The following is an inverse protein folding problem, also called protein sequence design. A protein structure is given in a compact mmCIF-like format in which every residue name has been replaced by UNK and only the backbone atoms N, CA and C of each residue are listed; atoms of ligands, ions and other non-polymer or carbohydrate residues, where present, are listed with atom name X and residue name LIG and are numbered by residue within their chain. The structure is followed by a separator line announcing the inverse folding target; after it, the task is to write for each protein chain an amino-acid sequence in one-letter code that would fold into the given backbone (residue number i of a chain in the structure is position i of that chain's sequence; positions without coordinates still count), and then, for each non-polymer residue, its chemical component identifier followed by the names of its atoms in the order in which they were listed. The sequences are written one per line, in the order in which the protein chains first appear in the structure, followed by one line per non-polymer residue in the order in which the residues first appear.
data_IF_567158300745
#
_entry.id   IF_567158300745
#
_cell.length_a   1.000
_cell.length_b   1.000
_cell.length_c   1.000
_cell.angle_alpha   90.00
_cell.angle_beta   90.00
_cell.angle_gamma   90.00
#
_symmetry.space_group_name_H-M   'P 1'
#
loop_
_entity.id
_entity.type
_entity.pdbx_description
1 polymer ?
#
# COMPACT_ATOMS: atom_id res chain seq x y z
N UNK A 1 13.88 22.82 23.46
CA UNK A 1 12.56 22.93 23.17
C UNK A 1 11.98 21.23 23.09
N UNK A 2 10.91 21.03 24.33
CA UNK A 2 10.32 19.51 24.84
C UNK A 2 10.12 19.23 23.15
N UNK A 3 10.31 17.90 22.89
CA UNK A 3 10.16 17.02 21.73
C UNK A 3 8.89 16.77 21.90
N UNK A 4 8.03 17.10 22.63
CA UNK A 4 6.10 17.02 22.96
C UNK A 4 5.66 18.21 22.56
N UNK A 5 6.70 19.37 22.44
CA UNK A 5 6.38 21.01 22.19
C UNK A 5 6.04 20.96 20.47
N UNK A 6 7.21 20.48 19.93
CA UNK A 6 7.57 19.86 18.48
C UNK A 6 5.99 19.36 18.11
N UNK A 7 5.83 17.63 18.82
CA UNK A 7 4.83 16.92 18.05
C UNK A 7 3.91 17.82 18.22
N UNK A 8 3.59 18.17 18.83
CA UNK A 8 1.77 18.95 19.15
C UNK A 8 1.88 20.14 17.94
N UNK A 9 3.19 20.89 17.81
CA UNK A 9 2.74 22.05 16.71
C UNK A 9 2.26 21.19 15.34
N UNK A 10 3.31 19.89 15.03
CA UNK A 10 3.02 19.12 14.03
C UNK A 10 1.87 18.96 13.72
N UNK A 11 1.41 18.25 14.93
CA UNK A 11 0.13 17.78 14.55
C UNK A 11 -1.04 18.66 14.42
N UNK A 12 -1.04 20.19 14.73
CA UNK A 12 -1.21 21.33 14.64
C UNK A 12 -1.37 21.22 12.88
N UNK A 13 -0.61 21.71 12.26
CA UNK A 13 0.14 21.61 10.48
C UNK A 13 -0.67 20.28 10.51
N UNK A 14 -0.72 19.27 10.48
CA UNK A 14 -1.35 18.72 9.71
C UNK A 14 -3.33 18.52 10.01
N UNK A 15 -3.24 19.13 10.81
CA UNK A 15 -4.92 19.47 10.58
C UNK A 15 -5.25 20.28 9.85
N UNK A 16 -4.39 21.40 10.06
CA UNK A 16 -4.53 23.06 9.10
C UNK A 16 -4.85 22.27 7.17
N UNK A 17 -3.21 21.08 7.14
CA UNK A 17 -2.95 20.58 5.25
C UNK A 17 -4.60 20.27 5.34
N UNK A 18 -5.24 19.22 6.00
CA UNK A 18 -6.21 18.58 5.36
C UNK A 18 -7.28 18.94 5.56
N UNK A 19 -8.28 19.52 6.80
CA UNK A 19 -8.84 20.65 6.98
C UNK A 19 -9.35 21.78 6.98
N UNK A 20 -7.98 22.78 6.69
CA UNK A 20 -8.35 23.76 6.52
C UNK A 20 -8.77 24.55 4.96
N UNK A 21 -9.61 25.27 5.16
CA UNK A 21 -10.83 26.07 4.02
C UNK A 21 -9.95 27.24 3.08
N UNK A 22 -8.58 27.83 3.99
CA UNK A 22 -8.28 28.73 3.49
C UNK A 22 -6.62 27.94 2.56
N UNK A 23 -6.93 28.57 1.62
CA UNK A 23 -5.68 27.83 0.40
C UNK A 23 -4.10 28.05 0.99
N UNK A 24 -4.11 29.50 1.47
CA UNK A 24 -2.91 30.24 2.25
C UNK A 24 -2.69 29.47 3.53
N UNK A 25 -3.47 28.75 4.37
CA UNK A 25 -3.13 28.26 5.35
C UNK A 25 -2.57 26.62 4.89
N UNK A 26 -3.08 26.31 4.12
CA UNK A 26 -2.64 24.78 3.83
C UNK A 26 -1.52 24.62 2.95
N UNK A 27 -1.09 25.97 2.20
CA UNK A 27 -0.10 26.03 1.26
C UNK A 27 1.05 26.19 2.44
N UNK A 28 0.93 27.08 3.24
CA UNK A 28 1.85 27.19 4.57
C UNK A 28 2.48 25.80 5.20
N UNK A 29 1.10 25.23 5.41
CA UNK A 29 1.49 23.70 5.98
C UNK A 29 2.04 22.67 5.14
N UNK A 30 1.35 22.56 4.03
CA UNK A 30 2.66 22.03 2.80
C UNK A 30 3.38 21.89 2.68
N UNK A 31 4.16 23.29 2.63
CA UNK A 31 5.48 23.63 2.65
C UNK A 31 6.50 23.20 3.89
N UNK A 32 5.75 23.72 4.81
CA UNK A 32 6.68 23.33 6.28
C UNK A 32 6.50 21.67 6.28
N UNK A 33 5.51 21.13 5.52
CA UNK A 33 5.75 19.21 5.94
C UNK A 33 6.79 19.23 4.88
N UNK A 34 6.61 19.80 3.79
CA UNK A 34 7.18 18.76 2.26
C UNK A 34 8.44 18.42 2.61
N UNK A 35 9.14 18.75 3.42
CA UNK A 35 10.99 17.97 3.84
C UNK A 35 10.56 16.45 4.31
N UNK A 36 9.32 16.12 5.13
CA UNK A 36 9.17 14.67 5.68
C UNK A 36 8.96 13.69 4.60
N UNK A 37 8.57 14.35 3.00
CA UNK A 37 8.74 13.82 1.77
C UNK A 37 9.93 13.37 0.79
N UNK A 38 10.58 14.91 1.41
CA UNK A 38 12.17 15.18 0.29
C UNK A 38 13.34 14.65 0.67
N UNK A 39 13.17 14.57 2.07
CA UNK A 39 14.98 13.90 2.76
C UNK A 39 14.80 13.04 3.45
N UNK A 40 15.42 12.00 3.19
CA UNK A 40 15.62 10.37 3.97
C UNK A 40 15.90 10.42 5.36
N UNK A 41 16.78 11.65 5.74
CA UNK A 41 17.06 12.35 7.31
C UNK A 41 15.65 12.01 8.29
N UNK A 42 14.69 12.28 7.48
CA UNK A 42 13.17 12.38 8.09
C UNK A 42 12.63 11.11 8.40
N UNK A 43 13.01 9.97 7.98
CA UNK A 43 12.16 8.61 8.18
C UNK A 43 12.02 8.42 9.74
N UNK A 44 13.57 8.92 10.04
CA UNK A 44 12.75 8.33 11.66
C UNK A 44 12.22 8.97 12.61
N UNK A 45 12.32 10.27 11.91
CA UNK A 45 11.21 11.04 12.73
C UNK A 45 9.82 11.14 12.14
N UNK A 46 9.96 10.36 10.84
CA UNK A 46 7.83 9.81 10.60
C UNK A 46 7.62 8.35 11.33
N UNK A 47 8.63 7.30 11.95
CA UNK A 47 8.76 6.58 12.31
C UNK A 47 8.23 7.01 14.14
N UNK A 48 8.79 8.13 13.99
CA UNK A 48 8.28 8.99 15.58
C UNK A 48 7.16 9.52 15.86
N UNK A 49 6.53 9.76 15.17
CA UNK A 49 5.09 10.76 14.75
C UNK A 49 3.97 9.15 14.82
N UNK A 50 4.74 8.12 13.95
CA UNK A 50 3.57 6.80 13.75
C UNK A 50 3.32 6.27 15.15
N UNK A 51 4.87 6.20 16.41
CA UNK A 51 4.93 5.92 17.56
C UNK A 51 3.91 6.42 18.52
N UNK A 52 4.18 8.06 18.55
CA UNK A 52 3.68 8.76 19.21
C UNK A 52 2.97 9.86 19.16
N UNK A 53 2.09 10.16 18.00
CA UNK A 53 1.42 11.03 17.70
C UNK A 53 0.01 10.45 17.80
N UNK A 54 -0.95 11.65 18.14
CA UNK A 54 -2.65 11.44 18.63
C UNK A 54 -3.53 12.02 17.50
N UNK A 55 -2.85 12.63 17.03
CA UNK A 55 -4.16 13.00 15.44
C UNK A 55 -3.69 12.25 14.50
N UNK A 56 -4.53 10.98 13.54
CA UNK A 56 -4.61 10.70 12.40
C UNK A 56 -3.95 11.03 11.39
N UNK A 57 -4.26 12.57 11.06
CA UNK A 57 -3.65 13.26 10.25
C UNK A 57 -2.37 13.46 10.18
N UNK A 58 -1.68 13.20 11.47
CA UNK A 58 -0.37 13.49 11.75
C UNK A 58 0.64 11.80 11.03
N UNK A 59 -0.36 10.66 11.85
CA UNK A 59 -0.23 9.33 11.31
C UNK A 59 -0.40 8.81 9.49
N UNK A 60 -1.21 10.04 8.99
CA UNK A 60 -1.20 10.26 7.59
C UNK A 60 -0.27 10.95 6.48
N UNK A 61 0.17 12.01 7.51
CA UNK A 61 1.68 12.46 7.03
C UNK A 61 2.90 11.88 6.80
N UNK A 62 2.89 11.09 8.02
CA UNK A 62 3.99 10.41 8.37
C UNK A 62 4.18 8.86 7.69
N UNK A 63 2.72 8.24 7.12
CA UNK A 63 2.70 7.23 6.09
C UNK A 63 2.59 7.43 4.82
N UNK A 64 1.99 8.77 4.12
CA UNK A 64 2.18 9.14 2.68
C UNK A 64 3.63 9.62 2.52
N UNK A 65 4.22 9.99 3.46
CA UNK A 65 5.82 11.16 3.41
C UNK A 65 6.97 9.80 3.20
N UNK A 66 6.76 8.87 3.88
CA UNK A 66 7.44 7.25 3.65
C UNK A 66 6.87 6.60 2.21
N UNK A 67 5.39 6.43 1.96
CA UNK A 67 5.25 6.16 0.64
C UNK A 67 6.07 6.58 -0.80
N UNK A 68 6.43 8.43 -0.68
CA UNK A 68 6.81 9.14 -1.76
C UNK A 68 8.84 9.16 -1.17
N UNK A 69 9.49 8.57 -0.34
CA UNK A 69 10.69 8.44 0.15
C UNK A 69 10.90 7.00 -0.65
N UNK A 70 10.14 6.12 -0.63
CA UNK A 70 10.44 4.53 -0.77
C UNK A 70 10.06 4.27 -2.65
N UNK A 71 9.47 5.22 -3.07
CA UNK A 71 9.32 5.44 -4.24
C UNK A 71 10.44 6.05 -5.15
N UNK A 72 10.76 6.68 -5.05
CA UNK A 72 12.27 7.04 -5.14
C UNK A 72 13.63 6.53 -5.37
N UNK A 73 13.36 5.28 -4.87
CA UNK A 73 14.25 4.00 -5.05
C UNK A 73 15.88 4.67 -4.69
N UNK A 74 16.22 5.74 -3.90
CA UNK A 74 17.29 6.13 -3.33
C UNK A 74 17.73 5.15 -1.95
N UNK A 75 16.75 5.20 -1.73
CA UNK A 75 16.71 3.95 -0.33
C UNK A 75 17.95 2.88 -0.48
N UNK A 76 19.01 2.55 1.21
CA UNK A 76 19.59 0.92 0.88
C UNK A 76 18.23 0.17 1.29
N UNK A 77 18.88 -1.22 0.68
CA UNK A 77 17.88 -2.51 0.45
C UNK A 77 17.51 -2.39 2.02
N UNK A 78 18.56 -2.54 2.62
CA UNK A 78 18.09 -2.76 4.48
C UNK A 78 17.31 -1.74 5.04
N UNK A 79 17.47 -0.59 4.69
CA UNK A 79 16.53 0.47 5.21
C UNK A 79 14.90 0.49 4.53
N UNK A 80 14.69 0.02 3.32
CA UNK A 80 13.39 -0.62 2.90
C UNK A 80 13.22 -1.43 3.87
N UNK A 81 13.95 -2.62 3.42
CA UNK A 81 13.22 -3.77 4.63
C UNK A 81 13.05 -3.18 6.03
N UNK A 82 13.92 -2.46 6.73
CA UNK A 82 13.38 -2.37 8.15
C UNK A 82 11.89 -1.44 8.14
N UNK A 83 11.66 -0.37 7.03
CA UNK A 83 10.73 0.07 7.04
C UNK A 83 9.61 -0.87 6.51
N UNK A 84 9.66 -1.32 5.77
CA UNK A 84 8.29 -3.00 5.70
C UNK A 84 8.45 -3.38 6.78
N UNK A 85 9.25 -3.80 7.43
CA UNK A 85 8.85 -4.88 8.54
C UNK A 85 8.31 -3.83 10.03
N UNK A 86 8.73 -2.69 10.04
CA UNK A 86 8.25 -2.04 11.36
C UNK A 86 6.77 -1.04 10.89
N UNK A 87 6.36 -1.18 9.51
CA UNK A 87 4.59 -1.14 8.93
C UNK A 87 4.00 -2.24 9.12
N UNK A 88 4.96 -3.60 8.54
CA UNK A 88 3.68 -4.79 9.32
C UNK A 88 3.68 -5.03 10.73
N UNK A 89 4.52 -4.97 11.62
CA UNK A 89 4.61 -4.94 12.74
C UNK A 89 3.55 -4.02 13.42
N UNK A 90 3.91 -2.50 12.70
CA UNK A 90 2.74 -1.28 13.43
C UNK A 90 1.16 -1.97 13.30
N UNK A 91 1.15 -2.46 11.85
CA UNK A 91 -0.29 -2.95 11.39
C UNK A 91 -0.87 -4.00 12.48
N UNK A 92 -0.09 -4.87 12.85
CA UNK A 92 -0.33 -6.30 13.81
C UNK A 92 -0.43 -5.43 15.06
N UNK A 93 -0.18 -4.87 15.96
CA UNK A 93 0.30 -4.03 16.96
C UNK A 93 -0.75 -3.24 16.87
N UNK A 94 -1.64 -1.61 16.10
CA UNK A 94 -2.31 -1.13 16.39
C UNK A 94 -2.91 -0.85 15.35
N UNK A 95 -2.97 -1.52 14.38
CA UNK A 95 -4.03 -1.47 13.34
C UNK A 95 -5.29 -1.34 13.43
N UNK A 96 -6.29 -2.77 13.93
CA UNK A 96 -7.44 -2.70 14.54
C UNK A 96 -8.18 -1.27 15.28
N UNK A 97 -7.13 0.09 15.48
CA UNK A 97 -7.31 0.94 16.64
C UNK A 97 -7.10 2.16 15.73
N UNK A 98 -6.26 1.87 14.30
CA UNK A 98 -6.25 3.02 13.53
C UNK A 98 -7.54 3.85 13.05
N UNK A 99 -8.01 4.84 12.24
CA UNK A 99 -8.74 5.06 11.30
C UNK A 99 -8.26 4.49 9.35
N UNK A 100 -9.73 4.23 8.91
CA UNK A 100 -9.59 3.43 8.05
C UNK A 100 -8.64 3.88 7.04
N UNK A 101 -8.43 5.55 6.90
CA UNK A 101 -7.86 5.73 5.60
C UNK A 101 -5.91 5.78 5.96
N UNK A 102 -6.00 5.95 7.63
CA UNK A 102 -4.42 5.62 8.01
C UNK A 102 -3.76 4.38 7.48
N UNK A 103 -4.67 2.83 7.89
CA UNK A 103 -4.25 1.91 7.51
C UNK A 103 -4.58 1.28 6.35
N UNK A 104 -5.00 2.26 5.33
CA UNK A 104 -5.15 1.77 3.82
C UNK A 104 -3.88 2.86 3.75
N UNK A 105 -3.16 3.48 4.01
CA UNK A 105 -1.97 4.56 3.45
C UNK A 105 -0.99 3.58 3.85
N UNK A 106 -0.95 3.23 5.21
CA UNK A 106 0.36 1.94 5.66
C UNK A 106 0.27 0.76 4.71
N UNK A 107 -0.88 0.27 4.30
CA UNK A 107 -0.43 -0.94 3.34
C UNK A 107 -0.30 -0.79 2.37
N UNK A 108 -0.48 0.36 1.86
CA UNK A 108 -0.05 0.93 0.53
C UNK A 108 1.36 0.84 0.74
N UNK A 109 1.95 1.79 1.81
CA UNK A 109 3.77 1.92 1.81
C UNK A 109 4.09 0.10 1.71
N UNK A 110 3.87 -0.63 2.48
CA UNK A 110 4.02 -2.12 2.59
C UNK A 110 4.19 -2.76 1.26
N UNK A 111 2.96 -2.41 0.15
CA UNK A 111 2.89 -2.88 -0.53
C UNK A 111 3.86 -2.20 -1.76
N UNK A 112 3.75 -1.13 -1.51
CA UNK A 112 4.69 -0.43 -2.39
C UNK A 112 6.77 -0.53 -2.58
N UNK A 113 7.02 -0.90 -0.85
CA UNK A 113 8.06 -1.10 -0.62
C UNK A 113 8.06 -2.64 -1.39
N UNK A 114 7.06 -3.72 -0.91
CA UNK A 114 7.30 -5.04 -1.99
C UNK A 114 7.34 -5.23 -3.37
N UNK A 115 6.84 -3.95 -3.98
CA UNK A 115 6.88 -4.14 -5.60
C UNK A 115 8.23 -4.04 -6.15
N UNK A 116 9.02 -2.80 -5.28
CA UNK A 116 9.97 -2.10 -5.37
C UNK A 116 11.16 -2.74 -5.02
N UNK A 117 10.99 -3.30 -4.29
CA UNK A 117 12.49 -4.36 -3.59
C UNK A 117 12.01 -5.73 -4.53
N UNK A 118 10.95 -6.10 -5.23
CA UNK A 118 10.18 -7.73 -5.54
C UNK A 118 11.30 -8.69 -6.00
N UNK A 119 12.56 -8.21 -6.51
CA UNK A 119 13.86 -8.74 -7.29
C UNK A 119 14.84 -8.39 -6.61
N UNK A 120 14.80 -7.73 -5.30
CA UNK A 120 16.31 -7.15 -4.71
C UNK A 120 16.19 -8.44 -3.70
N UNK A 121 15.34 -8.73 -3.28
CA UNK A 121 15.30 -9.76 -2.07
C UNK A 121 14.15 -10.28 -1.90
N UNK A 122 14.08 -11.16 -1.18
CA UNK A 122 13.27 -12.53 -1.00
C UNK A 122 12.65 -12.31 0.16
N UNK A 123 12.77 -11.46 0.64
CA UNK A 123 12.11 -11.15 2.10
C UNK A 123 11.38 -10.35 1.95
N UNK A 124 10.95 -9.01 1.06
CA UNK A 124 10.05 -8.49 -0.01
C UNK A 124 8.87 -8.88 0.52
N UNK A 125 8.89 -10.68 -0.69
CA UNK A 125 7.96 -10.99 -0.50
C UNK A 125 7.02 -12.05 0.19
N UNK A 126 7.93 -11.86 1.30
CA UNK A 126 7.12 -12.45 2.97
C UNK A 126 5.68 -11.56 2.84
N UNK A 127 5.38 -10.55 2.68
CA UNK A 127 4.24 -9.83 2.64
C UNK A 127 2.61 -10.87 2.63
N UNK A 128 2.98 -11.98 2.05
CA UNK A 128 2.14 -12.41 1.58
C UNK A 128 1.73 -13.12 2.62
N UNK A 129 2.81 -14.32 3.21
CA UNK A 129 2.79 -15.19 4.55
C UNK A 129 2.26 -14.07 5.40
N UNK A 130 2.92 -12.74 5.98
CA UNK A 130 2.03 -12.07 7.37
C UNK A 130 1.02 -11.73 6.49
N UNK A 131 0.19 -11.40 5.46
CA UNK A 131 -1.10 -11.52 4.97
C UNK A 131 -2.01 -12.58 5.64
N UNK A 132 -1.36 -13.89 5.68
CA UNK A 132 -2.37 -15.11 6.19
C UNK A 132 -1.68 -14.91 7.47
N UNK A 133 -1.19 -15.01 7.76
CA UNK A 133 -0.86 -14.83 9.68
C UNK A 133 -1.83 -13.61 10.13
N UNK A 134 -2.21 -12.66 9.61
CA UNK A 134 -3.00 -11.61 9.89
C UNK A 134 -4.62 -12.39 9.52
N UNK A 135 -4.83 -13.33 8.20
CA UNK A 135 -6.62 -14.09 8.48
C UNK A 135 -6.11 -15.01 9.37
N UNK A 136 -5.37 -15.63 10.13
CA UNK A 136 -5.49 -16.87 11.04
C UNK A 136 -5.73 -16.25 12.37
N UNK A 137 -5.08 -14.88 12.09
CA UNK A 137 -5.74 -14.11 14.04
C UNK A 137 -7.15 -14.61 14.33
N UNK A 138 -7.22 -14.98 15.98
CA UNK A 138 -9.11 -14.91 16.05
C UNK A 138 -9.55 -13.16 16.15
N UNK A 139 -9.27 -12.56 15.48
CA UNK A 139 -9.81 -10.69 15.70
C UNK A 139 -9.94 -10.36 13.99
N UNK A 140 -11.56 -10.05 14.11
CA UNK A 140 -12.08 -9.56 13.38
C UNK A 140 -11.58 -8.49 12.27
N UNK A 141 -10.95 -7.89 13.49
CA UNK A 141 -10.26 -6.63 12.64
C UNK A 141 -8.69 -6.57 11.90
N UNK A 142 -8.19 -7.65 12.28
CA UNK A 142 -7.23 -8.13 11.62
C UNK A 142 -7.19 -9.10 10.52
N UNK A 143 -8.33 -9.72 10.91
CA UNK A 143 -8.70 -10.39 9.32
C UNK A 143 -9.25 -9.40 8.35
N UNK A 144 -9.87 -8.40 8.18
CA UNK A 144 -9.76 -7.52 7.75
C UNK A 144 -8.86 -6.43 6.68
N UNK A 145 -8.00 -6.27 7.83
CA UNK A 145 -6.54 -5.93 7.58
C UNK A 145 -5.88 -6.67 6.60
N UNK A 146 -5.69 -8.08 6.94
CA UNK A 146 -5.21 -9.40 6.47
C UNK A 146 -5.47 -8.92 4.39
N UNK A 147 -6.87 -9.03 4.84
CA UNK A 147 -7.66 -9.13 3.54
C UNK A 147 -7.56 -7.86 2.62
N UNK A 148 -7.09 -6.48 3.12
CA UNK A 148 -7.25 -5.30 3.03
C UNK A 148 -5.64 -5.75 2.09
N UNK A 149 -4.82 -5.86 2.51
CA UNK A 149 -3.34 -6.35 2.36
C UNK A 149 -3.17 -6.93 1.24
N UNK A 150 -4.18 -7.93 0.93
CA UNK A 150 -4.34 -8.80 -0.30
C UNK A 150 -4.44 -8.07 -1.34
N UNK A 151 -5.44 -7.38 -1.01
CA UNK A 151 -6.21 -6.41 -1.94
C UNK A 151 -5.33 -5.37 -2.79
N UNK A 152 -4.65 -4.80 -1.72
CA UNK A 152 -3.78 -3.63 -2.27
C UNK A 152 -2.77 -4.29 -2.93
N UNK A 153 -2.03 -5.42 -2.49
CA UNK A 153 -1.21 -5.90 -3.30
C UNK A 153 -1.43 -6.41 -4.45
N UNK A 154 -2.57 -7.24 -5.08
CA UNK A 154 -3.21 -7.12 -6.43
C UNK A 154 -2.87 -6.02 -6.90
N UNK A 155 -3.51 -5.01 -6.41
CA UNK A 155 -3.82 -3.99 -7.22
C UNK A 155 -2.26 -3.46 -7.54
N UNK A 156 -1.58 -2.85 -6.28
CA UNK A 156 -0.20 -2.24 -6.50
C UNK A 156 0.56 -3.55 -7.93
N UNK A 157 0.41 -4.53 -7.91
CA UNK A 157 1.40 -5.56 -8.67
C UNK A 157 0.67 -5.26 -10.18
N UNK A 158 -0.50 -5.30 -10.32
CA UNK A 158 -1.16 -4.60 -10.91
C UNK A 158 -1.13 -3.01 -12.34
N UNK A 159 -0.84 -2.63 -11.40
CA UNK A 159 -0.67 -1.12 -11.79
C UNK A 159 0.24 -0.45 -12.12
N UNK A 160 0.46 0.06 -13.36
CA UNK A 160 2.00 0.49 -13.46
C UNK A 160 2.69 1.52 -13.11
N UNK A 161 3.83 1.60 -12.97
CA UNK A 161 4.18 2.92 -11.38
C UNK A 161 5.51 3.70 -12.72
N UNK A 162 5.13 4.71 -13.03
CA UNK A 162 6.18 5.82 -13.64
C UNK A 162 7.80 5.87 -13.23
N UNK A 163 7.77 5.44 -11.96
CA UNK A 163 9.23 5.23 -11.41
C UNK A 163 9.87 4.12 -11.40
N UNK A 164 9.75 3.15 -12.42
CA UNK A 164 10.00 1.52 -12.66
C UNK A 164 9.78 1.43 -14.41
N UNK A 165 10.72 0.83 -15.23
CA UNK A 165 10.22 0.62 -16.87
C UNK A 165 9.12 -0.17 -16.44
N UNK A 166 8.31 -0.34 -17.30
CA UNK A 166 7.15 -0.73 -18.08
C UNK A 166 7.57 -2.40 -18.47
N UNK A 167 8.86 -3.12 -18.79
CA UNK A 167 9.31 -4.31 -18.41
C UNK A 167 9.71 -4.47 -17.30
N UNK A 168 10.56 -3.95 -16.40
CA UNK A 168 10.98 -4.36 -14.75
C UNK A 168 9.25 -4.64 -13.86
N UNK A 169 7.66 -4.08 -14.57
CA UNK A 169 6.99 -4.15 -14.14
C UNK A 169 6.43 -5.42 -14.36
N UNK A 170 6.25 -5.31 -15.96
CA UNK A 170 5.45 -6.58 -16.34
C UNK A 170 6.46 -7.98 -16.14
N UNK A 171 7.55 -7.85 -15.76
CA UNK A 171 8.41 -9.37 -15.07
C UNK A 171 7.71 -9.46 -13.62
N UNK A 172 7.76 -8.30 -12.80
CA UNK A 172 7.12 -7.88 -11.26
C UNK A 172 5.67 -8.95 -11.27
N UNK A 173 4.74 -8.22 -12.11
CA UNK A 173 3.83 -9.00 -12.16
C UNK A 173 3.13 -10.08 -12.85
N UNK A 174 4.21 -10.28 -13.92
CA UNK A 174 4.21 -12.48 -14.08
C UNK A 174 4.75 -13.47 -12.83
N UNK A 175 5.61 -12.66 -12.63
CA UNK A 175 6.06 -13.19 -11.17
C UNK A 175 5.32 -13.71 -10.07
N UNK A 176 4.18 -12.16 -9.96
CA UNK A 176 3.51 -12.53 -8.46
C UNK A 176 1.89 -12.99 -8.78
N UNK A 177 1.85 -13.22 -10.42
CA UNK A 177 0.67 -14.01 -11.17
C UNK A 177 1.28 -16.05 -10.40
N UNK A 178 2.29 -16.26 -11.19
CA UNK A 178 2.68 -17.27 -11.06
C UNK A 178 2.82 -17.81 -9.58
N UNK A 179 3.13 -16.78 -8.31
CA UNK A 179 3.43 -17.46 -7.42
C UNK A 179 2.21 -17.45 -6.63
N UNK A 180 1.61 -16.34 -6.00
CA UNK A 180 0.00 -15.80 -5.20
C UNK A 180 -1.23 -15.63 -5.47
N UNK A 181 -0.97 -15.22 -6.75
CA UNK A 181 -2.63 -14.79 -7.22
C UNK A 181 -3.64 -15.58 -7.50
N UNK A 182 -3.27 -16.96 -7.96
CA UNK A 182 -4.19 -17.68 -7.75
C UNK A 182 -4.62 -17.99 -6.19
N UNK A 183 -3.13 -18.34 -5.17
CA UNK A 183 -3.78 -18.93 -3.73
C UNK A 183 -4.20 -17.22 -3.24
N UNK A 184 -4.85 -16.10 -3.44
CA UNK A 184 -4.85 -14.73 -2.97
C UNK A 184 -6.48 -14.92 -3.16
N UNK A 185 -7.07 -15.19 -4.63
CA UNK A 185 -7.88 -15.66 -5.55
C UNK A 185 -8.75 -16.54 -4.42
N UNK A 186 -8.09 -17.93 -4.77
CA UNK A 186 -8.87 -19.23 -3.03
C UNK A 186 -9.43 -17.91 -2.00
N UNK A 187 -8.44 -17.58 -1.26
CA UNK A 187 -8.65 -16.71 -0.11
C UNK A 187 -10.07 -15.79 -0.41
N UNK A 188 -9.86 -15.43 -1.23
CA UNK A 188 -10.55 -14.29 -1.38
C UNK A 188 -12.54 -15.23 -1.83
N UNK A 189 -12.61 -16.46 -2.61
CA UNK A 189 -13.84 -17.01 -2.36
C UNK A 189 -14.34 -17.36 -1.25
N UNK A 190 -13.01 -18.16 -0.34
CA UNK A 190 -13.17 -18.79 0.97
C UNK A 190 -13.59 -17.86 1.65
N UNK A 191 -13.14 -16.52 2.02
CA UNK A 191 -13.99 -15.13 2.52
C UNK A 191 -15.48 -14.96 2.31
N UNK A 192 -15.66 -15.29 0.86
CA UNK A 192 -17.16 -14.79 0.22
C UNK A 192 -17.78 -16.18 0.64
N UNK A 193 -17.52 -17.38 0.90
CA UNK A 193 -17.99 -18.61 1.46
C UNK A 193 -18.48 -18.34 2.65
N UNK A 194 -17.63 -17.76 3.36
CA UNK A 194 -17.93 -17.58 4.97
C UNK A 194 -18.51 -16.23 5.37
N UNK A 195 -19.24 -15.76 4.19
CA UNK A 195 -19.77 -14.56 4.45
C UNK A 195 -22.00 -14.63 4.50
N UNK A 196 -21.83 -16.38 4.62
CA UNK A 196 -23.16 -16.38 4.59
C UNK A 196 -24.29 -15.90 5.63
N UNK A 197 -24.21 -15.37 6.70
CA UNK A 197 -24.87 -14.64 7.72
C UNK A 197 -24.82 -12.79 7.84
N UNK A 198 -25.45 -12.78 8.64
CA UNK A 198 -25.40 -10.97 8.59
C UNK A 198 -24.04 -10.50 9.40
N UNK A 199 -23.40 -10.28 8.57
CA UNK A 199 -22.06 -10.27 8.71
C UNK A 199 -21.89 -8.39 8.07
N UNK A 200 -20.68 -7.59 8.67
CA UNK A 200 -20.98 -6.57 8.48
C UNK A 200 -20.27 -5.88 6.91
N UNK A 201 -21.13 -5.03 6.14
CA UNK A 201 -20.77 -4.77 5.03
C UNK A 201 -19.29 -4.32 4.82
N UNK A 202 -18.62 -3.86 5.34
CA UNK A 202 -16.88 -3.77 5.22
C UNK A 202 -16.33 -5.49 5.14
N UNK A 203 -16.43 -6.48 5.40
CA UNK A 203 -16.23 -7.97 5.51
C UNK A 203 -17.00 -8.45 4.59
N UNK A 204 -18.46 -8.14 3.65
CA UNK A 204 -18.66 -8.46 2.72
C UNK A 204 -18.28 -7.63 1.15
N UNK A 205 -17.40 -6.36 1.48
CA UNK A 205 -17.21 -5.90 0.29
C UNK A 205 -15.49 -6.08 0.11
N UNK A 206 -14.84 -6.47 0.82
CA UNK A 206 -13.12 -6.79 0.52
C UNK A 206 -13.27 -7.90 0.26
N UNK A 207 -13.44 -9.20 0.26
CA UNK A 207 -13.42 -10.31 -0.60
C UNK A 207 -13.91 -10.18 -1.70
N UNK A 208 -14.79 -9.38 -2.28
CA UNK A 208 -15.53 -8.92 -3.46
C UNK A 208 -14.83 -8.51 -4.29
N UNK A 209 -14.24 -7.23 -3.86
CA UNK A 209 -13.19 -6.64 -3.95
C UNK A 209 -11.92 -7.18 -4.87
N UNK A 210 -11.74 -8.07 -3.60
CA UNK A 210 -10.56 -8.98 -3.92
C UNK A 210 -10.82 -9.67 -5.08
N UNK A 211 -11.40 -10.34 -5.04
CA UNK A 211 -11.74 -11.52 -6.18
C UNK A 211 -12.41 -11.01 -7.11
N UNK A 212 -12.78 -9.82 -7.84
CA UNK A 212 -12.57 -8.63 -8.61
C UNK A 212 -10.97 -8.46 -8.95
N UNK A 213 -10.00 -8.25 -8.51
CA UNK A 213 -8.71 -7.35 -8.79
C UNK A 213 -8.20 -8.36 -9.16
N UNK A 214 -8.80 -9.77 -8.69
CA UNK A 214 -7.43 -10.89 -9.09
C UNK A 214 -7.93 -11.77 -10.41
N UNK A 215 -9.79 -11.35 -10.69
CA UNK A 215 -10.04 -11.74 -12.27
C UNK A 215 -9.66 -10.73 -12.83
N UNK A 216 -9.75 -9.51 -12.79
CA UNK A 216 -9.03 -7.94 -13.92
C UNK A 216 -7.75 -8.08 -13.77
N UNK A 217 -6.65 -8.87 -13.30
CA UNK A 217 -5.38 -8.91 -13.45
C UNK A 217 -4.72 -8.93 -15.06
N UNK A 218 -4.10 -7.84 -15.55
CA UNK A 218 -3.10 -8.19 -16.68
C UNK A 218 -2.51 -8.95 -17.14
N UNK A 219 -3.40 -10.23 -17.61
CA UNK A 219 -2.68 -11.31 -18.05
C UNK A 219 -1.72 -11.39 -19.74
N UNK A 220 -2.00 -9.93 -20.09
CA UNK A 220 -1.07 -9.66 -21.15
C UNK A 220 0.00 -9.05 -20.83
N UNK A 221 0.99 -10.23 -20.67
CA UNK A 221 2.34 -10.38 -20.58
C UNK A 221 2.88 -11.65 -20.42
N UNK A 222 1.70 -12.48 -20.49
CA UNK A 222 2.23 -14.19 -21.04
C UNK A 222 3.03 -14.13 -22.16
N UNK A 223 4.07 -14.90 -22.49
CA UNK A 223 5.22 -14.54 -23.58
C UNK A 223 3.83 -15.20 -25.05
N UNK A 224 3.47 -14.05 -26.18
CA UNK A 224 3.39 -14.25 -27.03
C UNK A 224 4.29 -15.21 -27.85
N UNK A 225 4.17 -16.38 -27.91
CA UNK A 225 5.07 -17.48 -28.68
C UNK A 225 5.71 -16.78 -29.79
N UNK A 226 7.11 -16.64 -29.45
CA UNK A 226 7.92 -15.34 -30.76
C UNK A 226 8.36 -16.49 -31.97
N UNK A 227 6.68 -17.48 -32.37
CA UNK A 227 7.05 -18.41 -33.42
C UNK A 227 5.36 -17.83 -34.63
N UNK A 228 4.78 -16.89 -34.08
CA UNK A 228 3.61 -16.42 -35.22
C UNK A 228 4.22 -15.03 -35.71
N UNK A 229 3.93 -15.14 -37.13
CA UNK A 229 4.60 -13.46 -37.38
C UNK A 229 3.02 -13.33 -38.23
N UNK A 230 2.68 -12.00 -37.93
CA UNK A 230 1.53 -10.98 -38.16
C UNK A 230 0.81 -10.80 -37.14
N UNK A 231 0.30 -9.69 -36.50
CA UNK A 231 -1.07 -9.06 -36.99
C UNK A 231 -1.06 -8.09 -36.01
N UNK A 232 -1.25 -6.90 -36.90
CA UNK A 232 -1.46 -5.57 -36.56
C UNK A 232 -2.24 -5.12 -35.26
N UNK A 233 -1.51 -4.27 -34.33
CA UNK A 233 -2.40 -3.75 -33.16
C UNK A 233 -3.15 -2.76 -33.54
N UNK A 234 -4.74 -2.87 -33.73
CA UNK A 234 -6.05 -2.20 -33.50
C UNK A 234 -5.63 -1.42 -32.45
N UNK A 235 -5.22 -0.10 -32.40
CA UNK A 235 -5.57 0.58 -30.92
C UNK A 235 -7.16 1.09 -30.43
N UNK A 236 -7.20 0.66 -29.79
CA UNK A 236 -9.62 0.96 -28.84
C UNK A 236 -8.73 2.14 -27.86
N UNK A 237 -8.58 3.59 -28.62
CA UNK A 237 -8.62 4.72 -27.25
C UNK A 237 -9.65 4.36 -26.67
N UNK A 238 -9.94 4.17 -25.57
CA UNK A 238 -11.13 4.51 -24.31
C UNK A 238 -10.66 5.89 -23.95
N UNK A 239 -11.15 6.67 -25.03
CA UNK A 239 -11.35 7.99 -24.45
C UNK A 239 -12.67 8.18 -23.70
N UNK A 240 -12.65 7.80 -22.48
CA UNK A 240 -14.22 8.77 -21.62
C UNK A 240 -13.99 9.62 -20.55
N UNK A 241 -13.47 11.01 -21.45
CA UNK A 241 -14.14 11.71 -20.51
C UNK A 241 -15.51 11.76 -20.05
N UNK A 242 -16.26 11.44 -18.67
CA UNK A 242 -17.24 11.92 -18.42
C UNK A 242 -17.17 11.84 -16.62
#
# INVERSE_FOLDING_TARGET
MSSMESLAQLEVLCEKLYNSRDSAERAHAESTLKCFSENSDYISQCQYILDNASTPYALMLASTSLVKQVSDRSLSLQLRLDIRNYVMNYLAARGPKLQNFVTISLIQLACRITKFGWFDDDRFREIFKEATDFLALASQDHYLIGLKILNFLVMEMNQANSAMPLTLHRKIATSFKDQFLLQIFQISLTSLHQLKSEVPDELRRVPISLALRCLSFDFVGSPVDESSEEFGTVQVYWLLNC
#
